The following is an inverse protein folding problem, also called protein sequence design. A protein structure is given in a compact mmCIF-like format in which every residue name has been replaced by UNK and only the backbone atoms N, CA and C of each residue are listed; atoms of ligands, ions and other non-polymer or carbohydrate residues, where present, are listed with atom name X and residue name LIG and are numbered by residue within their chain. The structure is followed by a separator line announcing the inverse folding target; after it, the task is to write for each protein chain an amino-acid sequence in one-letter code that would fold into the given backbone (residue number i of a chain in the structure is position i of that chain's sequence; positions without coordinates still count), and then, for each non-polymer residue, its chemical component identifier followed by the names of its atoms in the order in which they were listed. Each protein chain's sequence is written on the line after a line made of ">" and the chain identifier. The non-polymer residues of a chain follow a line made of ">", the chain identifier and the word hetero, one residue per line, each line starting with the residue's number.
data_IF_046006610702
#
_entry.id   IF_046006610702
#
_cell.length_a   1.000
_cell.length_b   1.000
_cell.length_c   1.000
_cell.angle_alpha   90.00
_cell.angle_beta   90.00
_cell.angle_gamma   90.00
#
_symmetry.space_group_name_H-M   'P 1'
#
loop_
_entity.id
_entity.type
_entity.pdbx_description
1 polymer ?
#
# COMPACT_ATOMS: atom_id res chain seq x y z
N UNK A 1 -22.62 1.28 8.86
CA UNK A 1 -22.78 0.11 10.33
C UNK A 1 -21.21 0.11 10.73
N UNK A 2 -21.52 0.38 12.24
CA UNK A 2 -19.70 0.83 12.81
C UNK A 2 -19.29 0.11 12.45
N UNK A 3 -18.83 -1.48 11.79
CA UNK A 3 -17.77 -2.32 12.04
C UNK A 3 -17.05 -1.71 10.43
N UNK A 4 -18.18 -1.09 9.36
CA UNK A 4 -17.33 -0.68 8.35
C UNK A 4 -16.86 0.71 8.32
N UNK A 5 -17.91 1.38 8.99
CA UNK A 5 -17.19 2.74 8.98
C UNK A 5 -16.15 3.05 10.00
N UNK A 6 -15.83 1.91 10.83
CA UNK A 6 -14.39 2.05 11.71
C UNK A 6 -13.05 1.90 10.95
N UNK A 7 -13.45 0.66 9.49
CA UNK A 7 -12.88 0.26 8.43
C UNK A 7 -12.33 1.49 7.61
N UNK A 8 -13.28 2.16 7.22
CA UNK A 8 -12.86 3.57 6.75
C UNK A 8 -12.16 4.43 7.20
N UNK A 9 -12.50 5.08 8.42
CA UNK A 9 -12.11 5.81 8.92
C UNK A 9 -10.42 5.47 9.51
N UNK A 10 -10.15 3.38 9.41
CA UNK A 10 -9.02 3.71 9.32
C UNK A 10 -8.22 3.80 8.18
N UNK A 11 -8.63 3.09 7.13
CA UNK A 11 -7.89 3.35 5.86
C UNK A 11 -7.89 5.02 5.46
N UNK A 12 -8.75 5.81 5.92
CA UNK A 12 -8.59 6.89 5.67
C UNK A 12 -7.67 8.21 6.21
N UNK A 13 -7.26 6.68 7.16
CA UNK A 13 -5.90 7.81 7.88
C UNK A 13 -4.74 7.33 7.04
N UNK A 14 -4.35 6.15 6.69
CA UNK A 14 -3.27 5.81 6.06
C UNK A 14 -3.18 6.67 4.39
N UNK A 15 -4.67 6.93 4.00
CA UNK A 15 -4.89 7.79 2.49
C UNK A 15 -4.20 9.12 2.86
N UNK A 16 -4.28 9.57 4.43
CA UNK A 16 -3.52 11.05 4.47
C UNK A 16 -2.64 11.45 5.08
N UNK A 17 -1.49 9.67 5.92
CA UNK A 17 -0.25 9.54 5.41
C UNK A 17 0.88 9.60 4.59
N UNK A 18 0.12 8.73 3.64
CA UNK A 18 0.40 8.42 2.18
C UNK A 18 0.55 10.08 1.23
N UNK A 19 -0.51 10.75 1.31
CA UNK A 19 -0.71 12.25 0.35
C UNK A 19 0.41 13.56 1.22
N UNK A 20 0.23 13.23 2.40
CA UNK A 20 1.24 13.88 3.12
C UNK A 20 2.75 13.66 3.35
N UNK A 21 2.95 12.55 2.96
CA UNK A 21 4.30 12.17 2.55
C UNK A 21 4.76 12.49 1.06
N UNK A 22 3.80 12.43 0.30
CA UNK A 22 3.98 12.34 -1.03
C UNK A 22 4.10 13.81 -1.36
N UNK A 23 3.32 14.77 -0.75
CA UNK A 23 3.50 16.23 -0.61
C UNK A 23 4.78 16.75 -1.28
N UNK A 24 4.67 17.79 -2.67
CA UNK A 24 5.73 18.41 -2.67
C UNK A 24 7.02 17.65 -3.24
N UNK A 25 6.83 16.54 -2.87
CA UNK A 25 8.57 15.44 -2.86
C UNK A 25 8.77 14.72 -4.28
N UNK A 26 9.83 15.53 -4.66
CA UNK A 26 10.49 15.86 -5.87
C UNK A 26 11.19 14.14 -5.72
N UNK A 27 12.14 14.07 -6.82
CA UNK A 27 13.06 12.39 -6.49
C UNK A 27 13.85 12.24 -6.07
N UNK A 28 14.77 13.26 -5.74
CA UNK A 28 16.03 13.21 -4.47
C UNK A 28 15.03 12.79 -2.70
N UNK A 29 13.49 13.26 -2.81
CA UNK A 29 13.10 12.94 -1.56
C UNK A 29 12.64 11.55 -1.55
N UNK A 30 11.63 11.26 -3.05
CA UNK A 30 11.35 9.84 -2.94
C UNK A 30 12.40 8.70 -2.64
N UNK A 31 13.42 9.16 -3.52
CA UNK A 31 14.96 8.07 -3.82
C UNK A 31 15.98 8.78 -2.45
N UNK A 32 15.63 9.30 -1.19
CA UNK A 32 16.28 9.25 0.11
C UNK A 32 16.22 7.95 1.04
N UNK A 33 17.40 7.85 1.15
CA UNK A 33 17.48 6.36 2.16
C UNK A 33 18.45 6.73 3.37
N UNK A 34 18.18 6.73 4.59
CA UNK A 34 18.91 7.48 5.53
C UNK A 34 20.28 6.23 5.89
N UNK A 35 20.13 5.06 5.31
CA UNK A 35 21.01 3.99 5.18
C UNK A 35 21.14 2.92 3.86
N UNK A 36 21.89 2.55 3.44
CA UNK A 36 22.00 1.97 1.99
C UNK A 36 20.82 0.82 1.93
N UNK A 37 20.78 -0.05 3.28
CA UNK A 37 19.66 -1.37 3.26
C UNK A 37 18.04 -0.70 3.95
N UNK A 38 17.89 0.89 4.37
CA UNK A 38 16.56 1.51 4.57
C UNK A 38 15.80 1.52 3.14
N UNK A 39 14.67 1.38 3.70
CA UNK A 39 13.92 1.16 2.15
C UNK A 39 13.32 2.67 1.80
N UNK A 40 13.64 3.27 0.42
CA UNK A 40 12.72 4.38 0.14
C UNK A 40 11.42 4.95 0.33
N UNK A 41 11.28 6.23 0.86
CA UNK A 41 9.92 6.53 0.18
C UNK A 41 9.55 5.77 -0.89
N UNK A 42 9.96 6.28 -2.43
CA UNK A 42 8.97 5.46 -3.60
C UNK A 42 8.79 3.99 -3.43
N UNK A 43 9.98 3.56 -2.73
CA UNK A 43 9.27 1.94 -2.66
C UNK A 43 8.32 1.54 -1.69
N UNK A 44 8.27 2.27 -0.43
CA UNK A 44 7.32 1.99 0.81
C UNK A 44 6.08 2.48 0.49
N UNK A 45 5.65 3.77 -0.40
CA UNK A 45 4.47 4.11 -1.11
C UNK A 45 3.85 3.18 -1.80
N UNK A 46 4.45 2.63 -3.13
CA UNK A 46 4.11 1.65 -3.96
C UNK A 46 4.36 0.32 -3.42
N UNK A 47 4.73 -0.10 -2.43
CA UNK A 47 5.09 -1.81 -2.02
C UNK A 47 3.25 -1.86 -0.71
N UNK A 48 3.07 -0.59 0.09
CA UNK A 48 1.75 -0.81 0.77
C UNK A 48 0.54 -0.68 -0.33
N UNK A 49 0.45 0.21 -1.41
CA UNK A 49 -0.22 0.08 -2.35
C UNK A 49 -0.57 -1.43 -2.86
N UNK A 50 0.68 -1.81 -3.46
CA UNK A 50 0.72 -3.03 -3.62
C UNK A 50 0.01 -4.51 -2.90
N UNK A 51 0.94 -4.43 -1.78
CA UNK A 51 -0.01 -5.52 -0.78
C UNK A 51 -1.42 -5.05 -0.65
N UNK A 52 -2.13 -3.83 -0.02
CA UNK A 52 -3.68 -3.81 -0.43
C UNK A 52 -4.18 -3.96 -1.03
N UNK A 53 -3.46 -3.78 -2.59
CA UNK A 53 -4.42 -4.13 -3.72
C UNK A 53 -4.19 -6.00 -4.04
N UNK A 54 -3.47 -6.34 -3.81
CA UNK A 54 -2.93 -8.07 -4.06
C UNK A 54 -3.81 -9.00 -3.11
N UNK A 55 -4.17 -8.15 -2.05
CA UNK A 55 -4.96 -8.48 -0.51
C UNK A 55 -6.59 -8.29 -0.83
N UNK A 56 -7.10 -7.04 -1.05
CA UNK A 56 -8.23 -6.67 -1.51
C UNK A 56 -8.99 -7.11 -2.64
N UNK A 57 -8.19 -7.25 -3.81
CA UNK A 57 -8.91 -8.15 -4.86
C UNK A 57 -9.24 -9.24 -4.62
N UNK A 58 -8.63 -10.20 -4.42
CA UNK A 58 -9.11 -11.63 -4.08
C UNK A 58 -10.58 -11.38 -2.87
N UNK A 59 -10.47 -10.63 -2.11
CA UNK A 59 -11.68 -10.50 -1.08
C UNK A 59 -13.20 -10.16 -1.76
N UNK A 60 -12.72 -9.07 -2.93
CA UNK A 60 -13.74 -8.69 -3.76
C UNK A 60 -14.04 -9.73 -4.93
N UNK A 61 -13.11 -10.28 -5.67
CA UNK A 61 -13.27 -11.71 -6.76
C UNK A 61 -12.96 -10.65 -7.63
N UNK A 62 -11.95 -10.06 -7.77
CA UNK A 62 -11.85 -9.24 -9.08
C UNK A 62 -10.04 -9.36 -9.24
N UNK A 63 -9.64 -8.75 -10.18
CA UNK A 63 -8.20 -8.53 -10.94
C UNK A 63 -7.51 -7.61 -10.39
N UNK A 64 -6.46 -7.42 -9.65
CA UNK A 64 -5.73 -6.49 -9.30
C UNK A 64 -5.75 -5.11 -10.32
N UNK A 65 -6.33 -3.95 -9.30
CA UNK A 65 -5.89 -2.46 -10.48
C UNK A 65 -4.58 -2.58 -10.92
N UNK A 66 -3.13 -3.21 -10.41
CA UNK A 66 -2.48 -3.40 -11.06
C UNK A 66 -2.23 -3.44 -12.41
N UNK A 67 -2.81 -4.48 -12.75
CA UNK A 67 -3.03 -5.03 -14.37
C UNK A 67 -4.22 -4.89 -14.44
N UNK A 68 -5.55 -4.64 -14.23
CA UNK A 68 -6.54 -4.31 -15.05
C UNK A 68 -6.77 -3.18 -15.70
N UNK A 69 -5.94 -2.00 -14.91
CA UNK A 69 -5.97 -0.63 -14.80
C UNK A 69 -5.18 -0.20 -15.67
N UNK A 70 -3.69 -1.11 -16.34
CA UNK A 70 -2.58 -0.56 -16.77
C UNK A 70 -1.55 0.19 -15.89
N UNK A 71 -1.73 0.06 -14.59
CA UNK A 71 -0.94 0.87 -13.44
C UNK A 71 0.51 0.41 -13.54
N UNK A 72 0.80 -1.13 -14.32
CA UNK A 72 2.26 -1.76 -14.18
C UNK A 72 2.82 -1.52 -15.47
N UNK A 73 2.04 -1.42 -16.60
CA UNK A 73 2.43 -0.74 -17.69
C UNK A 73 3.25 0.69 -17.02
N UNK A 74 2.65 1.74 -16.41
CA UNK A 74 2.39 3.29 -16.44
C UNK A 74 3.72 3.13 -15.49
N UNK A 75 3.87 2.61 -14.28
CA UNK A 75 5.09 2.53 -13.55
C UNK A 75 6.40 1.70 -14.53
N UNK A 76 6.18 0.33 -15.14
CA UNK A 76 7.32 0.39 -16.15
C UNK A 76 8.69 -0.43 -14.85
N UNK A 77 8.28 -0.77 -13.93
CA UNK A 77 9.17 -1.27 -12.91
C UNK A 77 9.92 -2.58 -13.87
N UNK A 78 11.17 -3.07 -13.16
CA UNK A 78 11.78 -4.40 -14.01
C UNK A 78 11.61 -5.17 -12.78
N UNK A 79 10.63 -5.72 -12.67
CA UNK A 79 9.45 -6.89 -12.05
C UNK A 79 8.51 -7.03 -12.45
N UNK A 80 8.29 -8.53 -12.48
CA UNK A 80 7.17 -9.46 -12.80
C UNK A 80 5.63 -8.43 -12.14
N UNK A 81 4.73 -8.83 -12.89
CA UNK A 81 3.44 -7.84 -12.60
C UNK A 81 3.07 -8.36 -11.09
N UNK A 82 3.40 -9.45 -10.79
CA UNK A 82 3.04 -9.97 -9.41
C UNK A 82 3.80 -9.89 -8.27
N UNK A 83 5.01 -8.95 -8.94
CA UNK A 83 5.71 -8.49 -7.25
C UNK A 83 5.08 -7.43 -7.12
N UNK A 84 4.85 -7.32 -5.40
CA UNK A 84 4.63 -6.73 -4.25
C UNK A 84 5.49 -6.00 -3.32
N UNK A 85 7.01 -6.03 -3.59
CA UNK A 85 8.29 -5.36 -2.86
C UNK A 85 8.66 -7.16 -2.30
N UNK A 86 7.91 -7.69 -1.56
CA UNK A 86 7.83 -8.20 0.06
C UNK A 86 9.44 -9.40 -0.77
N UNK A 87 10.17 -9.51 0.49
CA UNK A 87 11.88 -10.07 -0.32
C UNK A 87 12.71 -9.44 -1.16
N UNK A 88 12.56 -8.26 -1.27
CA UNK A 88 13.32 -7.48 -2.43
C UNK A 88 14.63 -7.14 -1.77
N UNK A 89 15.88 -6.91 -2.17
CA UNK A 89 17.01 -6.83 -1.68
C UNK A 89 17.29 -4.97 -1.98
N UNK A 90 17.83 -4.38 -1.28
CA UNK A 90 18.72 -2.94 -1.45
C UNK A 90 18.50 -3.04 -2.99
N UNK A 91 19.21 -3.18 -3.97
CA UNK A 91 18.87 -3.12 -5.70
C UNK A 91 18.12 -2.88 -5.34
N UNK A 92 16.96 -3.78 -5.12
CA UNK A 92 15.47 -3.71 -5.90
C UNK A 92 14.75 -2.73 -5.04
N UNK A 93 15.09 -2.29 -3.92
CA UNK A 93 14.04 -1.02 -3.51
C UNK A 93 14.58 -0.18 -4.15
N UNK A 94 16.02 -0.20 -4.77
CA UNK A 94 16.59 1.23 -5.30
C UNK A 94 16.16 1.07 -6.75
N UNK A 95 15.26 -0.02 -7.47
CA UNK A 95 15.10 0.15 -8.91
C UNK A 95 13.68 0.98 -8.59
N UNK A 96 12.72 0.85 -7.59
CA UNK A 96 11.47 1.21 -7.47
C UNK A 96 11.58 2.90 -7.41
N UNK A 97 11.80 3.79 -9.13
CA UNK A 97 11.88 5.08 -9.07
C UNK A 97 10.40 5.40 -9.51
N UNK A 98 9.95 6.13 -9.25
CA UNK A 98 8.35 6.65 -9.55
C UNK A 98 8.35 8.25 -9.28
N UNK A 99 7.29 8.69 -9.82
CA UNK A 99 7.23 10.58 -9.48
C UNK A 99 6.35 10.01 -8.19
N UNK A 100 5.53 11.51 -7.87
CA UNK A 100 4.79 11.32 -6.60
C UNK A 100 3.65 11.45 -6.92
N UNK A 101 3.11 11.79 -8.32
CA UNK A 101 1.97 11.91 -8.91
C UNK A 101 1.81 10.49 -8.99
N UNK A 102 2.50 9.59 -9.72
CA UNK A 102 2.21 8.05 -10.14
C UNK A 102 2.58 7.36 -9.08
N UNK A 103 2.96 7.68 -7.99
CA UNK A 103 2.81 6.93 -6.46
C UNK A 103 0.83 7.07 -6.00
N UNK A 104 0.95 8.31 -6.03
CA UNK A 104 -0.45 8.85 -5.42
C UNK A 104 -1.77 8.28 -6.44
N UNK A 105 -1.58 8.22 -7.28
CA UNK A 105 -2.64 8.32 -8.67
C UNK A 105 -2.72 6.16 -8.05
N UNK A 106 -1.91 5.96 -8.19
CA UNK A 106 -1.69 3.88 -8.12
C UNK A 106 -2.63 3.99 -6.43
N UNK A 107 -1.97 4.74 -5.33
CA UNK A 107 -2.43 4.50 -4.03
C UNK A 107 -3.99 4.73 -4.31
N UNK A 108 -4.33 5.76 -4.91
CA UNK A 108 -5.90 6.40 -4.73
C UNK A 108 -6.59 4.92 -5.46
N UNK A 109 -6.57 4.93 -6.64
CA UNK A 109 -6.93 3.79 -7.31
C UNK A 109 -7.38 2.78 -6.28
N UNK A 110 -6.51 2.11 -5.92
CA UNK A 110 -6.46 1.27 -4.90
C UNK A 110 -6.94 1.45 -3.32
N UNK A 111 -7.16 2.23 -3.22
CA UNK A 111 -7.95 3.39 -1.93
C UNK A 111 -9.31 3.35 -2.31
N UNK A 112 -9.33 4.06 -3.02
CA UNK A 112 -10.52 3.83 -4.01
C UNK A 112 -11.64 3.07 -3.55
N UNK A 113 -11.00 1.64 -4.64
CA UNK A 113 -11.84 0.22 -4.86
C UNK A 113 -11.69 -0.23 -3.00
N UNK A 114 -10.92 -0.01 -2.21
CA UNK A 114 -11.19 -0.76 -1.04
C UNK A 114 -12.16 0.08 -0.33
N UNK A 115 -12.58 1.17 -0.17
CA UNK A 115 -13.63 2.30 0.59
C UNK A 115 -14.50 1.57 -0.09
N UNK A 116 -15.02 1.26 -1.53
CA UNK A 116 -16.35 1.40 -2.25
C UNK A 116 -16.54 -0.63 -2.01
N UNK A 117 -15.33 -1.23 -1.56
CA UNK A 117 -15.91 -2.84 -0.86
C UNK A 117 -16.14 -2.35 0.17
N UNK A 118 -15.88 -1.94 1.57
CA UNK A 118 -16.13 -2.01 2.18
C UNK A 118 -17.80 -1.67 3.16
N UNK A 119 -18.56 -0.80 2.68
CA UNK A 119 -19.51 -0.68 2.84
C UNK A 119 -20.61 -2.22 1.80
N UNK A 120 -20.63 -3.07 1.28
CA UNK A 120 -20.86 -4.08 0.85
C UNK A 120 -20.86 -5.39 1.49
N UNK A 121 -20.26 -5.50 2.66
CA UNK A 121 -20.30 -6.10 3.56
C UNK A 121 -21.10 -6.02 4.64
N UNK A 122 -21.73 -7.31 4.84
CA UNK A 122 -22.59 -7.63 6.06
C UNK A 122 -21.83 -8.35 7.39
N UNK A 123 -22.21 -8.00 8.43
CA UNK A 123 -21.53 -8.72 9.73
C UNK A 123 -21.34 -9.85 9.35
N UNK A 124 -22.06 -11.08 9.09
CA UNK A 124 -21.51 -12.11 8.76
C UNK A 124 -20.88 -12.64 7.31
N UNK A 125 -20.25 -11.66 6.72
CA UNK A 125 -19.02 -11.59 5.81
C UNK A 125 -17.64 -11.84 6.55
N UNK A 126 -17.63 -11.11 7.46
CA UNK A 126 -16.25 -10.21 8.57
C UNK A 126 -15.55 -12.17 8.58
N UNK A 127 -16.62 -13.18 9.14
CA UNK A 127 -16.40 -14.58 9.86
C UNK A 127 -16.07 -15.33 8.88
N UNK A 128 -16.45 -14.57 7.56
CA UNK A 128 -15.58 -15.60 6.25
C UNK A 128 -14.16 -16.35 5.66
N UNK A 129 -13.92 -17.32 5.99
CA UNK A 129 -12.27 -17.76 5.88
C UNK A 129 -11.96 -17.74 4.78
N UNK A 130 -11.01 -16.77 4.24
CA UNK A 130 -10.36 -16.41 2.99
C UNK A 130 -8.73 -17.17 2.81
N UNK A 131 -8.07 -17.32 3.96
CA UNK A 131 -6.67 -18.13 3.68
C UNK A 131 -6.97 -19.36 4.82
N UNK A 132 -6.76 -20.64 4.42
CA UNK A 132 -6.87 -21.67 5.54
C UNK A 132 -5.10 -22.32 5.76
N UNK A 133 -4.29 -21.55 4.95
CA UNK A 133 -2.51 -22.06 5.32
C UNK A 133 -2.37 -21.37 6.57
N UNK A 134 -3.09 -20.38 7.57
CA UNK A 134 -2.35 -20.36 9.23
C UNK A 134 -3.82 -20.81 9.96
N UNK A 135 -2.94 -20.95 11.55
CA UNK A 135 -3.42 -21.71 12.27
C UNK A 135 -3.92 -20.42 13.46
N UNK A 136 -4.79 -19.58 13.96
CA UNK A 136 -6.52 -19.74 13.22
C UNK A 136 -6.32 -19.49 11.89
N UNK A 137 -7.33 -19.85 10.90
CA UNK A 137 -7.40 -19.31 9.41
C UNK A 137 -7.67 -17.91 9.66
N UNK A 138 -7.43 -17.30 8.39
CA UNK A 138 -7.55 -15.66 8.57
C UNK A 138 -8.76 -15.93 7.97
N UNK A 139 -9.59 -15.22 8.49
CA UNK A 139 -10.80 -14.22 7.68
C UNK A 139 -10.67 -12.85 7.63
N UNK A 140 -12.18 -12.75 6.57
CA UNK A 140 -12.23 -11.59 6.04
C UNK A 140 -11.55 -10.11 7.20
N UNK A 141 -12.40 -10.08 8.27
CA UNK A 141 -11.93 -9.50 9.24
C UNK A 141 -10.23 -9.00 9.85
N UNK A 142 -10.11 -10.26 10.12
CA UNK A 142 -8.40 -10.58 10.24
C UNK A 142 -7.61 -10.45 8.98
N UNK A 143 -7.86 -10.07 7.46
CA UNK A 143 -7.13 -9.89 6.94
C UNK A 143 -7.67 -8.23 6.59
N UNK A 144 -8.61 -7.93 6.62
CA UNK A 144 -8.74 -6.29 6.71
C UNK A 144 -7.80 -5.86 7.02
N UNK A 145 -7.59 -5.83 8.82
CA UNK A 145 -6.82 -5.76 9.98
C UNK A 145 -6.04 -5.43 9.64
N UNK A 146 -4.81 -6.80 8.65
CA UNK A 146 -3.86 -7.09 8.65
C UNK A 146 -3.25 -5.95 7.12
N UNK A 147 -4.21 -5.83 6.67
CA UNK A 147 -3.98 -5.20 5.37
C UNK A 147 -3.62 -3.29 5.92
N UNK A 148 -4.62 -2.88 7.22
CA UNK A 148 -4.41 -1.66 7.80
C UNK A 148 -3.07 -1.41 8.24
N UNK A 149 -3.09 -2.43 9.26
CA UNK A 149 -1.30 -2.66 10.12
C UNK A 149 -0.01 -2.73 9.11
N UNK A 150 -0.48 -3.25 7.57
CA UNK A 150 0.59 -2.82 6.86
C UNK A 150 0.88 -1.79 6.26
N UNK A 151 0.32 -0.92 5.83
CA UNK A 151 -0.62 0.28 5.57
C UNK A 151 0.01 1.23 6.07
N UNK A 152 -0.29 1.54 7.45
CA UNK A 152 0.31 2.26 8.51
C UNK A 152 1.30 2.25 8.60
N UNK A 153 2.46 0.86 8.91
CA UNK A 153 3.71 0.58 9.23
C UNK A 153 4.38 1.78 8.54
N UNK A 154 4.10 0.78 6.89
CA UNK A 154 4.87 1.53 5.99
C UNK A 154 4.67 3.16 5.69
N UNK A 155 3.21 3.45 5.73
CA UNK A 155 3.39 5.08 5.87
C UNK A 155 3.58 5.53 6.51
N UNK A 156 4.09 5.06 8.01
CA UNK A 156 4.92 5.67 8.82
C UNK A 156 5.94 5.50 9.03
N UNK A 157 6.46 4.66 8.28
CA UNK A 157 8.45 4.57 7.77
C UNK A 157 8.56 5.67 6.99
N UNK A 158 7.52 5.36 5.81
CA UNK A 158 7.99 6.61 4.93
C UNK A 158 7.41 8.10 5.54
N UNK A 159 6.74 8.75 6.44
CA UNK A 159 6.94 9.60 6.67
C UNK A 159 8.06 9.99 8.21
N UNK A 160 8.55 9.08 8.33
CA UNK A 160 9.94 9.01 9.21
C UNK A 160 11.44 9.17 8.13
N UNK A 161 11.18 8.42 7.59
CA UNK A 161 12.13 9.02 6.16
C UNK A 161 12.25 9.93 5.72
N UNK A 162 11.26 10.62 5.04
CA UNK A 162 10.89 11.67 4.56
C UNK A 162 11.02 13.11 5.72
N UNK A 163 10.99 12.58 6.97
CA UNK A 163 11.28 13.52 8.27
C UNK A 163 12.65 13.56 8.34
N UNK A 164 13.52 12.73 8.02
CA UNK A 164 14.83 12.48 7.87
C UNK A 164 15.74 13.21 6.05
N UNK A 165 15.06 13.22 4.99
CA UNK A 165 15.02 13.59 3.72
C UNK A 165 15.52 15.10 4.67
N UNK A 166 14.50 15.42 4.22
CA UNK A 166 14.04 17.19 5.20
C UNK A 166 15.20 17.75 6.11
N UNK A 167 15.60 17.32 7.00
CA UNK A 167 16.58 17.51 7.04
C UNK A 167 18.00 17.15 6.81
N UNK A 168 18.25 16.48 5.80
CA UNK A 168 19.23 16.51 5.02
C UNK A 168 19.39 17.48 3.65
N UNK A 169 18.48 18.53 3.70
CA UNK A 169 18.28 19.58 2.70
C UNK A 169 18.28 19.44 1.33
N UNK A 170 17.25 18.42 1.39
CA UNK A 170 16.51 17.60 0.20
C UNK A 170 15.26 18.15 0.16
#
# INVERSE_FOLDING_TARGET
>A
MLSSDLLIDAFDRVSGVVHAVLQDAGPGVLGYRPDPEANTIAWLVWHLARIQDAQIAPLIGEEQVWTADGWSVRFALPFGPSATGYGHTADEVAAVRSSAELLGGYFDAVHARTIAYLPTLAEADFARVVDRGWNPPVTVAVRLVSIIADDLEHAGQAAYVRGLAMRADL
#
